data_IF_086508222118
#
_entry.id   IF_086508222118
#
_cell.length_a   1.000
_cell.length_b   1.000
_cell.length_c   1.000
_cell.angle_alpha   90.00
_cell.angle_beta   90.00
_cell.angle_gamma   90.00
#
_symmetry.space_group_name_H-M   'P 1'
#
loop_
_entity.id
_entity.type
_entity.pdbx_description
1 polymer ?
#
# COMPACT_ATOMS: atom_id res chain seq x y z
N UNK A 1 9.97 35.80 20.60
CA UNK A 1 11.24 35.04 19.81
C UNK A 1 10.27 33.60 19.25
N UNK A 2 10.71 32.63 18.43
CA UNK A 2 10.52 31.61 18.54
C UNK A 2 11.71 30.43 18.97
N UNK A 3 11.26 29.49 18.89
CA UNK A 3 12.17 28.46 19.67
C UNK A 3 13.14 27.90 18.39
N UNK A 4 14.69 27.74 18.21
CA UNK A 4 14.57 27.01 17.13
C UNK A 4 15.08 25.62 17.60
N UNK A 5 15.90 24.68 16.64
CA UNK A 5 15.26 23.29 16.90
C UNK A 5 16.81 22.97 17.95
N UNK A 6 17.87 23.74 18.56
CA UNK A 6 18.70 23.53 18.91
C UNK A 6 17.96 23.83 20.71
N UNK A 7 17.14 24.21 20.45
CA UNK A 7 16.25 24.84 21.97
C UNK A 7 15.71 23.76 22.33
N UNK A 8 15.59 23.11 24.00
CA UNK A 8 14.63 21.43 24.38
C UNK A 8 12.91 21.89 24.13
N UNK A 9 12.97 23.86 24.54
CA UNK A 9 11.72 23.97 23.94
C UNK A 9 11.09 23.97 22.19
N UNK A 10 11.87 24.00 21.74
CA UNK A 10 11.37 23.91 20.26
C UNK A 10 10.63 22.45 20.36
N UNK A 11 10.59 21.55 21.01
CA UNK A 11 9.66 20.35 20.96
C UNK A 11 8.46 20.49 21.86
N UNK A 12 8.18 21.57 22.68
CA UNK A 12 7.31 21.90 23.63
C UNK A 12 5.89 22.04 23.17
N UNK A 13 4.98 21.15 23.75
CA UNK A 13 3.54 21.57 23.20
C UNK A 13 2.80 23.35 23.34
N UNK A 14 3.77 23.80 23.99
CA UNK A 14 3.00 24.64 24.98
C UNK A 14 4.51 25.58 24.79
N UNK A 15 3.96 26.57 24.45
CA UNK A 15 4.79 28.15 24.11
C UNK A 15 4.31 29.29 25.36
N UNK A 16 3.77 28.97 26.51
CA UNK A 16 3.39 29.28 27.88
C UNK A 16 3.92 29.08 29.15
N UNK A 17 3.46 28.72 29.96
CA UNK A 17 3.86 28.19 31.44
C UNK A 17 3.21 26.70 31.33
N UNK A 18 3.28 25.52 30.29
CA UNK A 18 2.58 24.48 30.39
C UNK A 18 4.39 23.53 30.20
N UNK A 19 5.11 23.85 30.84
CA UNK A 19 6.78 22.97 31.05
C UNK A 19 7.33 23.54 32.44
N UNK A 20 7.07 23.21 33.44
CA UNK A 20 7.10 24.15 35.25
C UNK A 20 7.52 22.36 36.13
N UNK A 21 8.04 23.17 37.34
CA UNK A 21 8.25 22.29 38.57
C UNK A 21 7.60 21.24 38.70
N UNK A 22 5.92 21.93 38.73
CA UNK A 22 5.25 21.36 39.03
C UNK A 22 4.37 20.18 37.94
N UNK A 23 4.54 20.28 36.66
CA UNK A 23 4.08 19.69 35.29
C UNK A 23 5.12 19.85 34.27
N UNK A 24 5.94 18.70 33.93
CA UNK A 24 6.97 18.50 32.89
C UNK A 24 5.83 18.48 31.64
N UNK A 25 5.13 18.96 31.28
CA UNK A 25 4.40 19.67 30.30
C UNK A 25 4.02 18.11 28.72
N UNK A 26 4.12 18.49 27.75
CA UNK A 26 4.22 17.27 26.78
C UNK A 26 4.71 17.74 25.57
N UNK A 27 6.05 17.02 25.03
CA UNK A 27 6.93 16.94 23.94
C UNK A 27 6.46 16.43 22.58
N UNK A 28 7.17 16.95 21.45
CA UNK A 28 6.80 16.40 20.44
C UNK A 28 7.93 15.36 19.68
N UNK A 29 8.68 15.02 20.85
CA UNK A 29 10.31 14.28 20.34
C UNK A 29 10.41 13.13 21.33
N UNK A 30 9.26 12.75 21.87
CA UNK A 30 9.23 11.34 22.85
C UNK A 30 9.68 10.58 22.39
N UNK A 31 10.16 9.45 22.93
CA UNK A 31 11.38 8.73 22.19
C UNK A 31 11.11 7.09 22.50
N UNK A 32 9.61 7.06 23.16
CA UNK A 32 9.27 5.56 23.26
C UNK A 32 8.37 5.40 21.76
N UNK A 33 8.39 3.91 21.59
CA UNK A 33 7.60 3.35 20.46
C UNK A 33 6.68 2.32 20.25
N UNK A 34 5.71 2.64 19.78
CA UNK A 34 4.33 2.12 20.12
C UNK A 34 4.98 -0.03 19.70
N UNK A 35 4.35 -0.56 20.38
CA UNK A 35 2.91 -1.00 21.39
C UNK A 35 4.17 -0.79 23.04
N UNK A 36 5.39 -1.20 22.87
CA UNK A 36 6.05 -1.53 23.98
C UNK A 36 6.43 -0.38 25.07
N UNK A 37 5.90 1.20 24.65
CA UNK A 37 6.05 2.44 25.26
C UNK A 37 4.76 2.25 25.79
N UNK A 38 3.95 1.67 25.42
CA UNK A 38 2.02 1.97 26.46
C UNK A 38 2.43 1.79 27.36
N UNK A 39 1.95 3.08 28.32
CA UNK A 39 1.63 3.42 29.75
C UNK A 39 -0.06 3.36 30.31
N UNK A 40 -0.76 2.72 29.16
CA UNK A 40 -2.10 3.62 29.64
C UNK A 40 -2.60 4.85 29.66
N UNK A 41 -1.42 5.66 29.89
CA UNK A 41 -2.05 6.65 30.43
C UNK A 41 -2.43 7.82 28.91
N UNK A 42 -3.33 7.94 28.58
CA UNK A 42 -3.78 8.84 27.39
C UNK A 42 -2.63 10.12 26.60
N UNK A 43 -2.21 10.88 27.57
CA UNK A 43 -1.16 12.08 27.53
C UNK A 43 0.21 11.46 27.53
N UNK A 44 0.38 10.35 27.98
CA UNK A 44 1.54 10.29 27.89
C UNK A 44 1.97 8.86 26.41
N UNK A 45 0.86 8.09 25.91
CA UNK A 45 0.47 7.35 24.78
C UNK A 45 0.55 8.21 23.79
N UNK A 46 -0.35 9.04 24.01
CA UNK A 46 -0.41 10.09 22.83
C UNK A 46 0.68 11.01 22.36
N UNK A 47 1.97 11.04 23.19
CA UNK A 47 3.16 11.74 22.96
C UNK A 47 4.04 10.81 21.22
N UNK A 48 3.82 9.43 21.70
CA UNK A 48 4.55 8.73 20.66
C UNK A 48 4.21 9.31 19.49
N UNK A 49 2.19 9.19 19.29
CA UNK A 49 1.78 9.29 17.77
C UNK A 49 2.51 10.96 17.45
N UNK A 50 1.98 12.02 18.51
CA UNK A 50 2.69 13.01 18.40
C UNK A 50 3.86 13.26 17.59
N UNK A 51 4.66 13.06 18.30
CA UNK A 51 6.52 12.37 17.57
C UNK A 51 6.43 12.02 16.56
N UNK A 52 5.39 11.14 15.79
CA UNK A 52 5.69 10.54 15.03
C UNK A 52 5.14 11.55 13.63
N UNK A 53 4.07 11.69 14.08
CA UNK A 53 3.62 12.65 13.11
C UNK A 53 4.27 14.17 12.76
N UNK A 54 5.40 14.66 13.77
CA UNK A 54 6.18 15.46 13.57
C UNK A 54 7.36 15.29 12.66
N UNK A 55 7.93 13.80 12.91
CA UNK A 55 9.00 13.06 12.17
C UNK A 55 8.55 13.23 10.69
N UNK A 56 7.74 12.72 10.47
CA UNK A 56 6.67 12.93 8.70
C UNK A 56 6.40 14.18 8.52
N UNK A 57 6.02 15.47 9.41
CA UNK A 57 5.60 17.01 9.14
C UNK A 57 7.05 17.27 8.71
N UNK A 58 8.10 16.89 9.06
CA UNK A 58 9.43 17.64 8.46
C UNK A 58 9.96 17.08 7.23
N UNK A 59 9.78 16.10 6.97
CA UNK A 59 10.06 15.73 5.75
C UNK A 59 8.85 16.10 4.76
N UNK A 60 7.76 15.44 4.55
CA UNK A 60 6.71 15.76 3.85
C UNK A 60 6.32 17.56 3.50
N UNK A 61 6.34 18.19 5.03
CA UNK A 61 5.78 19.11 5.19
C UNK A 61 3.96 19.59 5.61
N UNK A 62 3.89 20.39 5.98
CA UNK A 62 2.41 20.88 6.72
C UNK A 62 1.10 20.68 5.75
N UNK A 63 1.39 21.05 4.51
CA UNK A 63 0.41 20.87 4.08
C UNK A 63 -0.64 19.55 3.92
N UNK A 64 0.48 18.57 3.42
CA UNK A 64 0.41 17.16 3.38
C UNK A 64 0.28 16.19 4.78
N UNK A 65 0.97 16.83 6.03
CA UNK A 65 0.47 15.91 6.90
C UNK A 65 -0.26 16.51 7.66
N UNK A 66 -1.05 17.68 7.69
CA UNK A 66 -2.47 17.97 8.21
C UNK A 66 -3.12 17.65 7.26
N UNK A 67 -3.32 17.12 6.06
CA UNK A 67 -4.11 17.06 5.56
C UNK A 67 -4.73 15.49 5.65
N UNK A 68 -3.53 15.04 5.52
CA UNK A 68 -3.61 13.44 5.78
C UNK A 68 -4.17 13.33 7.23
N UNK A 69 -3.34 13.93 8.43
CA UNK A 69 -4.17 13.56 9.62
C UNK A 69 -5.64 13.61 9.25
N UNK A 70 -6.36 14.92 9.16
CA UNK A 70 -7.71 15.64 8.91
C UNK A 70 -8.72 14.52 8.26
N UNK A 71 -8.18 14.10 6.85
CA UNK A 71 -8.60 12.67 6.13
C UNK A 71 -8.85 11.52 6.97
N UNK A 72 -7.93 11.01 7.36
CA UNK A 72 -7.40 10.04 8.35
C UNK A 72 -8.47 10.23 9.65
N UNK A 73 -8.85 11.32 10.27
CA UNK A 73 -9.32 11.37 11.35
C UNK A 73 -10.88 11.15 11.34
N UNK A 74 -11.55 11.03 9.96
CA UNK A 74 -13.01 10.70 9.63
C UNK A 74 -12.62 9.06 9.24
N UNK A 75 -11.92 8.68 9.31
CA UNK A 75 -11.84 7.04 9.17
C UNK A 75 -12.18 6.48 10.26
N UNK A 76 -11.95 7.29 11.59
CA UNK A 76 -11.41 6.76 12.64
C UNK A 76 -12.87 6.76 13.84
N UNK A 77 -13.22 6.18 15.30
CA UNK A 77 -14.23 6.19 16.46
C UNK A 77 -13.64 5.59 17.11
N UNK A 78 -14.17 5.74 18.48
CA UNK A 78 -14.57 6.00 19.86
C UNK A 78 -13.32 4.46 19.85
N UNK A 79 -12.93 3.65 19.04
CA UNK A 79 -12.48 1.90 19.41
C UNK A 79 -10.80 2.12 18.78
N UNK A 80 -10.64 3.26 17.91
CA UNK A 80 -9.54 3.55 17.19
C UNK A 80 -8.12 3.47 17.91
N UNK A 81 -7.31 2.34 17.70
CA UNK A 81 -5.41 2.46 18.38
C UNK A 81 -5.32 3.14 17.71
N UNK A 82 -3.68 3.77 18.03
CA UNK A 82 -2.86 4.26 17.19
C UNK A 82 -2.37 3.81 15.80
N UNK A 83 -2.08 2.12 15.91
CA UNK A 83 -2.04 1.61 14.91
C UNK A 83 -3.54 1.36 13.71
N UNK A 84 -4.43 1.60 14.51
CA UNK A 84 -5.53 1.34 13.33
C UNK A 84 -5.10 2.96 13.00
N UNK A 85 -5.12 4.30 13.29
CA UNK A 85 -4.71 5.62 13.23
C UNK A 85 -3.49 5.89 11.87
N UNK A 86 -2.49 4.93 12.47
CA UNK A 86 -1.52 4.94 11.34
C UNK A 86 -1.99 4.33 10.19
N UNK A 87 -2.67 3.56 10.04
CA UNK A 87 -3.36 3.08 8.91
C UNK A 87 -3.95 3.78 7.94
N UNK A 88 -5.01 4.49 8.90
CA UNK A 88 -5.72 5.27 8.00
C UNK A 88 -5.28 6.56 7.71
N UNK A 89 -3.98 6.89 8.35
CA UNK A 89 -2.84 8.11 7.34
C UNK A 89 -2.60 7.15 6.37
N UNK A 90 -2.46 6.59 6.14
CA UNK A 90 -1.56 5.78 5.19
C UNK A 90 -2.90 5.97 3.65
N UNK A 91 -4.03 5.80 4.50
CA UNK A 91 -4.93 5.41 3.75
C UNK A 91 -5.34 7.09 2.49
N UNK A 92 -5.08 8.08 3.51
CA UNK A 92 -5.52 9.35 3.53
C UNK A 92 -4.63 9.71 2.40
N UNK A 93 -3.53 9.27 2.71
CA UNK A 93 -2.07 9.93 1.61
C UNK A 93 -2.64 9.43 0.16
N UNK A 94 -3.33 8.33 0.00
CA UNK A 94 -3.81 7.57 -0.82
C UNK A 94 -4.90 8.52 -1.75
N UNK A 95 -5.77 8.62 -0.94
CA UNK A 95 -6.82 9.09 -1.12
C UNK A 95 -6.53 10.90 -1.75
N UNK A 96 -5.88 11.66 -0.93
CA UNK A 96 -5.58 12.70 -1.29
C UNK A 96 -4.22 13.29 -2.14
N UNK A 97 -3.10 12.23 -2.00
CA UNK A 97 -2.15 12.42 -2.58
C UNK A 97 -1.54 11.38 -3.90
N UNK A 98 -2.57 10.54 -3.98
CA UNK A 98 -1.97 9.04 -4.99
C UNK A 98 -0.90 8.39 -4.32
N UNK A 99 -1.01 8.82 -2.67
CA UNK A 99 0.48 8.07 -2.19
C UNK A 99 1.85 8.38 -2.32
N UNK A 100 1.92 9.57 -2.86
CA UNK A 100 3.12 10.25 -3.22
C UNK A 100 3.98 10.41 -1.73
N UNK A 101 3.56 10.38 -0.51
CA UNK A 101 4.12 10.19 0.26
C UNK A 101 4.27 9.17 1.52
N UNK A 102 4.12 7.50 1.10
CA UNK A 102 4.20 6.22 1.38
C UNK A 102 5.59 6.05 1.75
N UNK A 103 6.50 6.33 1.65
CA UNK A 103 7.91 5.39 1.54
C UNK A 103 8.12 6.68 2.59
N UNK A 104 8.01 7.78 3.16
CA UNK A 104 8.39 8.77 3.93
C UNK A 104 7.35 8.14 4.99
N UNK A 105 6.24 8.07 5.29
CA UNK A 105 5.13 7.81 6.01
C UNK A 105 5.19 6.48 6.82
N UNK A 106 5.85 5.40 5.79
CA UNK A 106 6.28 3.61 6.07
C UNK A 106 7.47 3.72 7.15
N UNK A 107 8.64 4.75 6.13
CA UNK A 107 9.87 4.50 7.20
C UNK A 107 9.61 5.26 8.55
N UNK A 108 8.59 5.92 8.65
CA UNK A 108 8.83 6.70 9.86
C UNK A 108 7.77 5.28 11.06
N UNK A 109 6.43 5.15 10.89
CA UNK A 109 5.99 4.88 11.20
C UNK A 109 6.39 2.73 11.66
N UNK A 110 6.83 2.54 10.73
CA UNK A 110 7.68 1.30 11.01
C UNK A 110 8.62 1.74 11.96
N UNK A 111 9.65 2.54 11.54
CA UNK A 111 10.38 2.84 12.79
C UNK A 111 10.27 3.38 14.32
N UNK A 112 8.81 3.63 14.39
CA UNK A 112 8.28 4.13 15.85
C UNK A 112 7.68 2.84 16.30
N UNK A 113 7.75 1.85 15.31
CA UNK A 113 6.83 0.58 16.09
C UNK A 113 5.48 0.21 15.79
N UNK A 114 4.57 1.14 14.82
CA UNK A 114 3.54 0.68 14.31
C UNK A 114 3.68 -0.41 13.22
N UNK A 115 2.73 -1.39 13.18
CA UNK A 115 3.29 -2.58 12.51
C UNK A 115 1.59 -2.05 11.42
N UNK A 116 2.20 -1.48 10.40
CA UNK A 116 1.31 -0.69 8.73
C UNK A 116 1.40 -1.91 8.35
N UNK A 117 0.21 -2.26 7.20
CA UNK A 117 0.09 -2.27 5.66
C UNK A 117 0.30 -1.30 5.16
N UNK A 118 1.38 -1.15 3.68
CA UNK A 118 1.25 -0.72 2.53
C UNK A 118 0.08 -1.25 1.26
N UNK A 119 -0.79 -0.57 1.40
CA UNK A 119 -1.90 -1.75 0.10
C UNK A 119 -1.38 -1.48 -1.18
N UNK A 120 -0.56 -2.54 -1.36
CA UNK A 120 -0.12 -2.62 -2.77
C UNK A 120 -0.74 -2.66 -4.31
N UNK A 121 -0.81 -1.72 -5.23
CA UNK A 121 -1.81 -2.02 -6.40
C UNK A 121 -1.65 -2.85 -7.22
N UNK A 122 -1.93 -4.24 -6.56
CA UNK A 122 -2.06 -5.62 -7.81
C UNK A 122 -3.18 -5.53 -8.51
N UNK A 123 -2.62 -5.91 -9.86
CA UNK A 123 -3.77 -5.95 -10.78
C UNK A 123 -4.42 -7.01 -10.48
N UNK A 124 -5.94 -6.90 -10.70
CA UNK A 124 -6.82 -8.10 -10.57
C UNK A 124 -6.31 -9.19 -11.64
N UNK A 125 -6.70 -10.60 -11.23
CA UNK A 125 -6.70 -11.45 -12.01
C UNK A 125 -7.35 -11.82 -13.82
N UNK A 126 -6.65 -11.99 -14.07
CA UNK A 126 -7.87 -12.73 -15.44
C UNK A 126 -9.06 -13.15 -15.69
N UNK A 127 -10.28 -12.33 -15.79
CA UNK A 127 -11.48 -13.61 -15.62
C UNK A 127 -12.03 -14.01 -16.87
N UNK A 128 -12.74 -14.93 -16.75
CA UNK A 128 -13.22 -15.54 -17.58
C UNK A 128 -12.49 -16.87 -18.35
N UNK A 129 -11.49 -17.01 -17.67
CA UNK A 129 -9.90 -17.92 -18.47
C UNK A 129 -10.79 -19.56 -18.82
N UNK A 130 -10.61 -19.75 -20.28
CA UNK A 130 -11.02 -20.74 -20.82
C UNK A 130 -10.13 -21.06 -21.76
N UNK A 131 -9.70 -22.82 -21.54
CA UNK A 131 -8.91 -23.16 -22.68
C UNK A 131 -9.78 -24.24 -23.25
N UNK A 132 -9.71 -24.35 -24.92
CA UNK A 132 -10.27 -25.24 -25.08
C UNK A 132 -9.46 -25.83 -27.07
N UNK A 133 -9.55 -27.35 -27.19
CA UNK A 133 -9.42 -27.51 -28.43
C UNK A 133 -10.44 -27.78 -29.06
N UNK A 134 -10.81 -27.30 -30.64
CA UNK A 134 -11.28 -27.42 -31.26
C UNK A 134 -11.42 -29.28 -32.16
N UNK A 135 -10.95 -29.81 -31.65
CA UNK A 135 -10.89 -31.31 -31.95
C UNK A 135 -10.01 -31.67 -33.39
N UNK A 136 -10.52 -30.29 -34.33
CA UNK A 136 -10.18 -30.11 -35.86
C UNK A 136 -8.25 -29.96 -35.85
N UNK A 137 -8.03 -29.45 -34.75
CA UNK A 137 -6.58 -29.02 -34.66
C UNK A 137 -5.72 -29.66 -33.34
N UNK A 138 -5.57 -30.96 -33.36
CA UNK A 138 -4.93 -31.94 -32.01
C UNK A 138 -3.75 -31.54 -31.65
N UNK A 139 -3.24 -30.62 -32.33
CA UNK A 139 -1.76 -30.33 -31.78
C UNK A 139 -1.77 -28.71 -31.43
N UNK A 140 -2.99 -27.89 -31.16
CA UNK A 140 -3.11 -26.66 -30.39
C UNK A 140 -4.24 -26.44 -29.33
N UNK A 141 -4.05 -25.52 -28.32
CA UNK A 141 -5.40 -24.76 -27.67
C UNK A 141 -5.04 -23.56 -27.81
N UNK A 142 -6.41 -23.21 -27.92
CA UNK A 142 -7.38 -21.62 -27.71
C UNK A 142 -7.46 -20.97 -26.45
N UNK A 143 -6.70 -20.06 -25.61
CA UNK A 143 -6.90 -19.58 -24.74
C UNK A 143 -7.80 -18.37 -24.74
N UNK A 144 -8.68 -18.08 -24.16
CA UNK A 144 -9.54 -16.77 -24.30
C UNK A 144 -9.68 -16.41 -22.67
N UNK A 145 -9.66 -15.01 -22.40
CA UNK A 145 -9.65 -14.36 -21.16
C UNK A 145 -10.57 -13.21 -20.99
N UNK A 146 -10.80 -12.56 -20.02
CA UNK A 146 -10.66 -10.79 -20.37
C UNK A 146 -10.00 -9.96 -19.52
N UNK A 147 -9.43 -9.19 -19.95
CA UNK A 147 -8.15 -8.17 -19.15
C UNK A 147 -8.47 -7.70 -17.88
N UNK A 148 -7.83 -7.79 -16.78
CA UNK A 148 -8.15 -7.06 -15.77
C UNK A 148 -7.90 -5.93 -16.06
N UNK A 149 -9.48 -4.82 -15.71
CA UNK A 149 -9.97 -3.34 -16.07
C UNK A 149 -9.04 -2.62 -14.47
N UNK A 150 -9.12 -3.08 -13.46
CA UNK A 150 -8.89 -2.50 -12.15
C UNK A 150 -7.48 -3.22 -11.43
N UNK A 151 -7.23 -2.06 -10.73
CA UNK A 151 -6.25 -2.88 -9.11
C UNK A 151 -7.48 -3.29 -7.92
N UNK A 152 -6.50 -3.86 -6.87
CA UNK A 152 -7.22 -4.61 -5.66
C UNK A 152 -7.66 -3.51 -5.20
N UNK A 153 -7.03 -2.11 -5.11
CA UNK A 153 -7.54 -1.00 -4.87
C UNK A 153 -8.92 -0.47 -5.24
N UNK A 154 -9.19 -0.80 -6.43
CA UNK A 154 -10.20 0.23 -7.12
C UNK A 154 -9.69 0.94 -8.33
N UNK A 155 -8.62 1.26 -8.42
CA UNK A 155 -8.06 2.40 -9.43
C UNK A 155 -8.26 1.02 -10.60
N UNK A 156 -8.43 2.14 -11.91
CA UNK A 156 -8.11 1.55 -13.41
C UNK A 156 -7.26 1.38 -13.83
N UNK A 157 -6.89 0.22 -14.43
CA UNK A 157 -5.80 -0.14 -14.94
C UNK A 157 -5.81 -0.58 -16.37
N UNK A 158 -4.97 0.04 -17.22
CA UNK A 158 -5.31 0.50 -18.42
C UNK A 158 -4.27 -0.90 -19.58
N UNK A 159 -4.88 -1.45 -20.88
CA UNK A 159 -4.02 -2.44 -21.12
C UNK A 159 -2.54 -2.24 -21.18
N UNK A 160 -2.18 -0.84 -21.79
CA UNK A 160 -1.01 -0.55 -22.03
C UNK A 160 0.12 -0.30 -20.23
N UNK A 161 -0.55 -1.00 -19.51
CA UNK A 161 -0.09 -0.58 -18.41
C UNK A 161 0.52 -1.88 -17.89
N UNK A 162 -0.20 -2.92 -18.26
CA UNK A 162 0.12 -4.75 -17.96
C UNK A 162 0.33 -5.52 -18.97
N UNK A 163 0.96 -6.57 -19.13
CA UNK A 163 1.44 -8.10 -19.83
C UNK A 163 0.44 -8.84 -18.89
N UNK A 164 -0.55 -9.79 -19.68
CA UNK A 164 -0.82 -11.14 -19.34
C UNK A 164 0.63 -12.18 -19.16
N UNK A 165 0.70 -12.75 -18.56
CA UNK A 165 1.70 -13.86 -18.46
C UNK A 165 0.98 -14.83 -18.47
N UNK A 166 1.56 -16.42 -19.46
CA UNK A 166 0.71 -17.56 -19.49
C UNK A 166 1.98 -18.57 -19.55
N UNK A 167 1.77 -19.44 -18.49
CA UNK A 167 2.52 -20.26 -17.98
C UNK A 167 1.41 -21.92 -18.80
N UNK A 168 2.34 -22.94 -19.03
CA UNK A 168 2.52 -24.17 -19.56
C UNK A 168 2.76 -25.29 -18.26
N UNK A 169 2.41 -26.31 -18.15
CA UNK A 169 2.80 -26.73 -17.13
C UNK A 169 4.17 -26.20 -15.93
N UNK A 170 4.03 -25.23 -15.80
CA UNK A 170 4.03 -24.43 -14.10
C UNK A 170 5.66 -23.76 -14.98
N UNK A 171 6.21 -24.06 -16.08
CA UNK A 171 7.01 -22.93 -16.85
C UNK A 171 6.36 -22.00 -17.79
N UNK A 172 7.13 -21.09 -17.24
CA UNK A 172 6.92 -19.66 -18.23
C UNK A 172 6.89 -19.86 -19.57
N UNK A 173 5.66 -19.19 -20.46
CA UNK A 173 5.65 -19.98 -21.98
C UNK A 173 5.88 -18.02 -22.65
N UNK A 174 5.01 -17.40 -22.33
CA UNK A 174 4.71 -16.16 -23.37
C UNK A 174 3.96 -15.17 -22.52
N UNK A 175 4.38 -13.50 -22.56
CA UNK A 175 4.24 -12.89 -22.19
C UNK A 175 3.39 -11.47 -23.32
N UNK A 176 2.20 -11.34 -22.98
CA UNK A 176 1.06 -10.49 -24.05
C UNK A 176 0.84 -9.28 -23.42
N UNK A 177 0.84 -8.23 -24.41
CA UNK A 177 0.62 -6.98 -24.02
C UNK A 177 -0.87 -7.00 -23.63
N UNK A 178 -1.31 -6.28 -22.68
CA UNK A 178 -2.62 -6.09 -22.44
C UNK A 178 -3.49 -4.95 -23.58
N UNK A 179 -4.80 -5.88 -23.47
CA UNK A 179 -5.82 -5.25 -24.86
C UNK A 179 -5.88 -6.55 -25.68
N UNK A 180 -5.12 -7.54 -25.69
CA UNK A 180 -5.24 -8.74 -26.10
C UNK A 180 -5.95 -10.07 -25.35
N UNK A 181 -6.81 -10.23 -25.24
CA UNK A 181 -8.03 -11.27 -25.04
C UNK A 181 -7.98 -12.86 -25.56
N UNK A 182 -7.06 -13.24 -26.02
CA UNK A 182 -6.84 -14.07 -27.07
C UNK A 182 -5.50 -14.97 -27.70
N UNK A 183 -5.50 -16.67 -27.34
CA UNK A 183 -4.25 -16.76 -27.80
C UNK A 183 -3.98 -18.27 -27.91
N UNK A 184 -3.05 -18.83 -29.47
CA UNK A 184 -3.10 -19.97 -29.60
C UNK A 184 -1.58 -19.95 -29.44
N UNK A 185 -1.82 -21.47 -28.71
CA UNK A 185 -0.86 -22.67 -28.44
C UNK A 185 -0.63 -23.48 -29.10
N UNK A 186 0.35 -23.82 -30.18
CA UNK A 186 0.48 -24.58 -31.28
C UNK A 186 1.52 -25.32 -31.48
N UNK A 187 1.65 -26.49 -31.86
CA UNK A 187 2.57 -27.23 -32.24
C UNK A 187 2.68 -28.60 -30.64
N UNK A 188 1.76 -28.81 -30.12
CA UNK A 188 1.33 -29.61 -28.96
C UNK A 188 1.54 -31.28 -29.64
N UNK A 189 1.28 -32.31 -28.53
CA UNK A 189 1.82 -33.32 -29.19
C UNK A 189 0.08 -34.14 -28.89
N UNK A 190 -0.40 -34.44 -29.90
CA UNK A 190 -1.46 -35.12 -29.72
C UNK A 190 -1.80 -36.05 -28.50
N UNK A 191 -2.88 -35.96 -27.55
CA UNK A 191 -3.04 -36.92 -26.61
C UNK A 191 -2.79 -36.80 -25.11
N UNK A 192 -1.82 -35.15 -25.12
CA UNK A 192 -0.58 -34.98 -24.16
C UNK A 192 -1.62 -33.91 -23.13
N UNK A 193 -1.73 -34.22 -21.88
CA UNK A 193 -2.38 -33.34 -21.09
C UNK A 193 -1.70 -31.95 -21.33
N UNK A 194 -2.04 -30.69 -20.94
CA UNK A 194 -1.49 -29.10 -20.76
C UNK A 194 -2.19 -28.47 -19.77
N UNK A 195 -1.33 -28.23 -19.00
CA UNK A 195 -1.96 -27.06 -17.84
C UNK A 195 -1.53 -25.75 -17.87
N UNK A 196 -2.78 -24.89 -17.95
CA UNK A 196 -2.30 -23.45 -18.04
C UNK A 196 -2.65 -22.81 -17.19
N UNK A 197 -1.54 -21.77 -16.65
CA UNK A 197 -2.33 -20.69 -15.59
C UNK A 197 -2.05 -19.18 -16.33
N UNK A 198 -2.84 -18.62 -16.08
CA UNK A 198 -2.48 -17.47 -16.62
C UNK A 198 -2.53 -16.07 -15.46
N UNK A 199 -1.96 -14.70 -15.41
CA UNK A 199 -1.84 -14.08 -14.09
C UNK A 199 -1.39 -12.48 -14.88
N UNK A 200 -2.07 -11.12 -14.66
CA UNK A 200 -1.28 -9.92 -14.66
C UNK A 200 -0.32 -9.55 -14.09
N UNK A 201 0.51 -9.04 -14.91
CA UNK A 201 2.02 -8.44 -14.19
C UNK A 201 2.14 -6.67 -15.05
N UNK A 202 2.49 -5.93 -14.10
CA UNK A 202 2.58 -4.49 -13.83
C UNK A 202 3.59 -4.16 -14.52
N UNK A 203 3.49 -3.20 -15.20
CA UNK A 203 5.05 -3.02 -16.65
C UNK A 203 6.18 -2.37 -15.98
N UNK A 204 5.68 -1.50 -14.93
CA UNK A 204 6.44 -0.60 -14.31
C UNK A 204 6.90 -1.27 -12.72
N UNK A 205 5.69 -1.55 -12.04
CA UNK A 205 6.51 -2.27 -10.52
C UNK A 205 6.32 -3.50 -10.44
N UNK A 206 6.30 -4.47 -11.76
CA UNK A 206 6.86 -5.79 -11.70
C UNK A 206 5.63 -6.80 -10.92
N UNK A 207 4.70 -5.87 -10.03
CA UNK A 207 3.70 -6.21 -9.18
C UNK A 207 2.40 -7.54 -10.38
N UNK A 208 2.32 -8.55 -9.14
CA UNK A 208 1.63 -9.47 -10.29
C UNK A 208 -0.22 -9.64 -9.54
N UNK A 209 -0.83 -10.13 -10.39
CA UNK A 209 -2.33 -10.95 -9.67
C UNK A 209 -2.05 -12.23 -9.58
N UNK A 210 -3.59 -12.56 -8.98
CA UNK A 210 -2.92 -14.10 -8.36
C UNK A 210 -3.37 -15.15 -9.67
N UNK A 211 -3.19 -16.15 -9.82
CA UNK A 211 -2.96 -16.82 -10.86
C UNK A 211 -4.37 -17.69 -11.06
N UNK A 212 -5.23 -17.81 -12.31
CA UNK A 212 -6.73 -18.53 -12.91
C UNK A 212 -5.77 -19.91 -13.15
#
# INVERSE_FOLDING_TARGET
GQWTPVDPQYYWVFQWDGHNEFWAGRVTNYTATYPGGLTGSIHTDGQMWASTLMQIYEEIGRTATDSNFLEALSMTNGGTNQEDAAQAFIQADIDLFGGANLSVIEFYFTQRGYNITIPLPLPLAPANFNVYSDYTTPTSMQLNWNDPILFNTGDTLQPEQFTIEIERDGAPMVSIPGGSEQFADTGLVDGQEYRYKIFARVNTTGMVSPEV
#
